data_IF_013080172426
#
_entry.id   IF_013080172426
#
_cell.length_a   1.000
_cell.length_b   1.000
_cell.length_c   1.000
_cell.angle_alpha   90.00
_cell.angle_beta   90.00
_cell.angle_gamma   90.00
#
_symmetry.space_group_name_H-M   'P 1'
#
loop_
_entity.id
_entity.type
_entity.pdbx_description
1 polymer ?
#
# COMPACT_ATOMS: atom_id res chain seq x y z
N UNK A 1 38.18 8.87 47.82
CA UNK A 1 38.06 7.72 48.46
C UNK A 1 37.31 6.65 48.02
N UNK A 2 38.26 6.06 47.59
CA UNK A 2 39.15 4.41 47.83
C UNK A 2 37.62 3.07 47.94
N UNK A 3 37.78 2.05 47.40
CA UNK A 3 38.19 1.21 47.05
C UNK A 3 37.17 -0.31 47.58
N UNK A 4 36.93 -0.94 47.02
CA UNK A 4 38.18 -2.03 46.38
C UNK A 4 37.67 -3.56 45.44
N UNK A 5 37.84 -3.70 44.47
CA UNK A 5 37.61 -4.99 44.00
C UNK A 5 38.56 -6.06 44.69
N UNK A 6 37.95 -7.22 44.85
CA UNK A 6 38.78 -8.27 43.67
C UNK A 6 37.51 -9.87 44.22
N UNK A 7 38.19 -10.43 43.36
CA UNK A 7 38.97 -11.65 43.10
C UNK A 7 38.19 -12.71 42.22
N UNK A 8 38.22 -13.29 41.45
CA UNK A 8 39.05 -14.57 40.72
C UNK A 8 39.31 -15.83 41.49
N UNK A 9 38.28 -17.21 40.83
CA UNK A 9 38.73 -18.27 41.17
C UNK A 9 38.57 -19.13 39.74
N UNK A 10 39.38 -19.56 39.02
CA UNK A 10 39.66 -20.93 38.66
C UNK A 10 39.65 -22.28 39.00
N UNK A 11 38.93 -23.23 38.23
CA UNK A 11 39.53 -24.64 38.39
C UNK A 11 39.41 -25.17 37.30
N UNK A 12 40.55 -25.68 37.12
CA UNK A 12 40.33 -26.67 35.70
C UNK A 12 40.47 -28.47 36.46
N UNK A 13 40.59 -29.33 34.59
CA UNK A 13 40.68 -30.18 35.00
C UNK A 13 39.98 -31.25 35.06
N UNK A 14 39.86 -32.35 34.94
CA UNK A 14 41.25 -33.99 34.08
C UNK A 14 39.33 -34.91 32.87
N UNK A 15 40.26 -35.20 32.32
CA UNK A 15 40.02 -35.84 31.45
C UNK A 15 39.75 -37.64 32.03
N UNK A 16 39.11 -38.16 31.26
CA UNK A 16 39.25 -39.58 31.35
C UNK A 16 38.51 -40.80 30.01
N UNK A 17 39.10 -41.07 29.16
CA UNK A 17 38.89 -41.57 28.22
C UNK A 17 37.89 -42.96 27.66
N UNK A 18 37.50 -43.26 26.73
CA UNK A 18 36.78 -44.33 26.26
C UNK A 18 37.21 -45.59 26.31
N UNK A 19 36.39 -46.76 26.24
CA UNK A 19 36.67 -47.61 25.03
C UNK A 19 35.66 -47.88 24.64
N UNK A 20 35.28 -48.23 23.51
CA UNK A 20 34.30 -49.07 21.92
C UNK A 20 33.64 -50.60 22.50
N UNK A 21 32.04 -50.45 22.03
CA UNK A 21 32.00 -51.84 21.43
C UNK A 21 30.44 -51.57 20.19
N UNK A 22 30.43 -51.51 19.42
CA UNK A 22 29.73 -52.44 18.37
C UNK A 22 28.20 -52.65 18.81
N UNK A 23 27.62 -53.25 17.85
CA UNK A 23 26.33 -53.60 16.92
C UNK A 23 25.26 -52.93 16.94
N UNK A 24 24.64 -52.44 15.89
CA UNK A 24 23.92 -52.94 14.96
C UNK A 24 22.64 -53.44 15.15
N UNK A 25 22.05 -52.51 14.15
CA UNK A 25 20.63 -52.78 13.65
C UNK A 25 19.13 -52.12 13.86
N UNK A 26 18.79 -51.60 12.33
CA UNK A 26 17.27 -51.13 12.75
C UNK A 26 16.94 -49.91 11.64
N UNK A 27 17.26 -49.89 10.71
CA UNK A 27 16.07 -48.97 9.80
C UNK A 27 14.90 -48.59 10.18
N UNK A 28 14.66 -47.43 10.34
CA UNK A 28 13.31 -46.83 9.47
C UNK A 28 14.21 -45.04 9.07
N UNK A 29 13.87 -44.96 8.00
CA UNK A 29 13.78 -43.64 7.61
C UNK A 29 12.80 -43.11 7.38
N UNK A 30 12.65 -42.05 8.29
CA UNK A 30 11.07 -41.22 8.05
C UNK A 30 11.21 -40.43 6.93
N UNK A 31 11.19 -40.27 5.89
CA UNK A 31 11.92 -39.35 4.81
C UNK A 31 10.71 -38.47 5.23
N UNK A 32 10.27 -37.24 6.35
CA UNK A 32 10.00 -36.05 6.35
C UNK A 32 9.77 -35.28 5.10
N UNK A 33 9.00 -35.68 3.67
CA UNK A 33 9.21 -34.69 2.81
C UNK A 33 8.49 -33.29 3.56
N UNK A 34 9.36 -32.36 4.22
CA UNK A 34 9.24 -30.54 4.02
C UNK A 34 8.17 -30.53 2.79
N UNK A 35 7.41 -29.95 2.43
CA UNK A 35 6.72 -29.39 0.91
C UNK A 35 7.10 -27.72 1.51
N UNK A 36 8.57 -27.68 0.99
CA UNK A 36 8.73 -26.28 0.86
C UNK A 36 7.43 -25.56 -0.32
N UNK A 37 6.59 -25.16 0.41
CA UNK A 37 5.85 -24.30 -0.41
C UNK A 37 6.79 -22.93 -0.64
N UNK A 38 6.85 -23.07 -2.11
CA UNK A 38 7.90 -22.30 -2.72
C UNK A 38 6.61 -21.17 -3.25
N UNK A 39 6.11 -20.20 -2.54
CA UNK A 39 5.47 -19.29 -3.03
C UNK A 39 6.08 -18.44 -3.76
N UNK A 40 5.61 -18.77 -4.87
CA UNK A 40 5.86 -18.27 -6.16
C UNK A 40 5.49 -16.68 -6.10
N UNK A 41 6.94 -15.78 -5.75
CA UNK A 41 6.39 -14.81 -6.20
C UNK A 41 6.27 -14.03 -7.63
N UNK A 42 5.41 -13.54 -8.28
CA UNK A 42 4.97 -13.01 -9.56
C UNK A 42 6.16 -11.82 -9.40
N UNK A 43 7.20 -12.10 -10.68
CA UNK A 43 8.26 -11.11 -11.46
C UNK A 43 7.15 -9.45 -10.73
N UNK A 44 7.75 -8.13 -10.90
CA UNK A 44 7.04 -7.20 -10.63
C UNK A 44 6.19 -7.22 -12.17
N UNK A 45 4.90 -6.69 -11.93
CA UNK A 45 3.90 -5.93 -12.74
C UNK A 45 3.75 -7.45 -13.75
N UNK A 46 3.26 -8.73 -13.28
CA UNK A 46 2.85 -9.60 -13.39
C UNK A 46 2.07 -10.31 -12.72
N UNK A 47 1.11 -10.66 -13.54
CA UNK A 47 -0.63 -11.63 -13.18
C UNK A 47 0.21 -13.12 -12.16
N UNK A 48 0.45 -13.63 -10.92
CA UNK A 48 0.20 -14.90 -11.17
C UNK A 48 -1.03 -15.56 -11.95
N UNK A 49 -0.66 -16.98 -11.98
CA UNK A 49 -2.34 -18.19 -12.56
C UNK A 49 -2.90 -18.06 -11.12
N UNK A 50 -2.90 -18.07 -10.28
CA UNK A 50 -4.09 -17.92 -9.76
C UNK A 50 -4.61 -16.33 -9.71
N UNK A 51 -4.17 -15.45 -9.55
CA UNK A 51 -4.57 -13.99 -10.07
C UNK A 51 -5.01 -13.98 -11.01
N UNK A 52 -5.10 -14.87 -12.19
CA UNK A 52 -5.59 -14.76 -13.85
C UNK A 52 -6.82 -15.78 -13.26
N UNK A 53 -6.98 -16.25 -12.77
CA UNK A 53 -8.16 -17.51 -12.83
C UNK A 53 -9.15 -16.76 -11.58
N UNK A 54 -8.35 -15.74 -10.89
CA UNK A 54 -9.33 -15.22 -10.01
C UNK A 54 -9.75 -13.86 -10.38
N UNK A 55 -9.31 -13.44 -11.58
CA UNK A 55 -10.10 -12.23 -12.57
C UNK A 55 -9.17 -11.24 -12.40
N UNK A 56 -8.21 -11.17 -11.68
CA UNK A 56 -7.35 -10.04 -11.26
C UNK A 56 -7.02 -9.51 -12.73
N UNK A 57 -6.85 -8.29 -12.98
CA UNK A 57 -6.14 -7.29 -14.53
C UNK A 57 -5.18 -6.67 -13.90
N UNK A 58 -3.91 -6.70 -14.68
CA UNK A 58 -3.19 -5.49 -14.23
C UNK A 58 -3.50 -3.83 -14.88
N UNK A 59 -3.18 -2.77 -14.22
CA UNK A 59 -3.55 -1.83 -14.45
C UNK A 59 -1.92 -0.89 -15.24
N UNK A 60 -1.30 -1.69 -14.96
CA UNK A 60 0.27 -1.42 -15.51
C UNK A 60 1.49 -2.38 -15.84
N UNK A 61 1.79 -2.23 -16.58
CA UNK A 61 2.40 -3.38 -17.60
C UNK A 61 4.09 -3.22 -17.14
N UNK A 62 4.57 -2.22 -16.76
CA UNK A 62 6.04 -1.80 -15.87
C UNK A 62 6.49 -1.17 -17.21
N UNK A 63 6.07 -1.00 -18.21
CA UNK A 63 6.72 -0.31 -19.84
C UNK A 63 5.66 0.79 -20.27
N UNK A 64 4.77 1.19 -20.12
CA UNK A 64 3.87 2.10 -20.86
C UNK A 64 2.71 2.46 -19.73
N UNK A 65 2.45 3.90 -20.47
CA UNK A 65 1.19 4.28 -19.30
C UNK A 65 -0.14 3.83 -20.09
N UNK A 66 -0.38 3.48 -20.60
CA UNK A 66 -1.33 3.06 -21.73
C UNK A 66 -2.55 2.43 -20.49
N UNK A 67 -3.90 3.13 -20.66
CA UNK A 67 -4.77 2.76 -19.66
C UNK A 67 -4.77 3.91 -18.05
N UNK A 68 -4.09 4.76 -18.60
CA UNK A 68 -4.15 6.07 -17.73
C UNK A 68 -4.07 7.09 -18.63
N UNK A 69 -4.52 8.02 -18.39
CA UNK A 69 -4.53 9.78 -18.63
C UNK A 69 -4.34 11.00 -17.52
N UNK A 70 -4.05 11.90 -17.83
CA UNK A 70 -4.03 13.07 -16.37
C UNK A 70 -5.83 13.34 -16.14
N UNK A 71 -5.82 13.77 -15.16
CA UNK A 71 -7.31 14.25 -14.98
C UNK A 71 -7.80 15.00 -15.74
N UNK A 72 -9.28 15.12 -15.49
CA UNK A 72 -9.84 15.93 -16.84
C UNK A 72 -9.13 15.98 -17.92
N UNK A 73 -8.19 15.38 -18.32
CA UNK A 73 -7.75 15.62 -19.65
C UNK A 73 -6.79 16.92 -19.91
N UNK A 74 -6.46 17.54 -18.50
CA UNK A 74 -6.36 19.09 -18.62
C UNK A 74 -4.31 18.83 -19.46
N UNK A 75 -3.96 17.94 -19.52
CA UNK A 75 -2.32 18.10 -19.26
C UNK A 75 -1.96 17.06 -19.88
N UNK A 76 -0.08 16.36 -20.15
CA UNK A 76 0.25 15.64 -20.96
C UNK A 76 0.63 14.75 -19.65
N UNK A 77 1.24 13.45 -19.37
CA UNK A 77 1.53 12.92 -18.37
C UNK A 77 3.61 12.92 -17.98
N UNK A 78 4.05 14.68 -18.39
CA UNK A 78 5.24 14.09 -18.72
C UNK A 78 6.19 14.03 -17.56
N UNK A 79 5.36 14.47 -16.67
CA UNK A 79 6.02 14.02 -14.98
C UNK A 79 5.82 12.82 -14.46
N UNK A 80 5.07 12.09 -14.91
CA UNK A 80 4.80 10.65 -14.94
C UNK A 80 5.81 9.75 -15.71
N UNK A 81 6.58 9.06 -15.47
CA UNK A 81 7.63 8.36 -16.13
C UNK A 81 7.70 7.23 -15.78
N UNK A 82 7.69 6.11 -16.82
CA UNK A 82 7.54 4.78 -16.32
C UNK A 82 9.36 4.38 -16.50
N UNK A 83 9.96 4.53 -15.36
CA UNK A 83 11.43 4.13 -15.03
C UNK A 83 11.53 2.98 -14.45
N UNK A 84 12.54 1.93 -14.97
CA UNK A 84 12.80 0.78 -14.34
C UNK A 84 11.67 -0.04 -13.89
N UNK A 85 10.46 -0.09 -14.72
CA UNK A 85 9.33 -0.94 -14.43
C UNK A 85 8.74 -0.07 -13.33
N UNK A 86 8.43 1.02 -12.87
CA UNK A 86 7.87 1.84 -12.03
C UNK A 86 7.32 3.03 -12.69
N UNK A 87 6.25 2.89 -12.28
CA UNK A 87 5.32 4.19 -12.71
C UNK A 87 6.06 5.39 -11.68
N UNK A 88 6.53 6.66 -11.97
CA UNK A 88 7.38 6.77 -11.17
C UNK A 88 6.76 8.71 -11.43
N UNK A 89 6.36 9.58 -10.48
CA UNK A 89 6.20 10.94 -10.43
C UNK A 89 7.74 11.56 -9.88
N UNK A 90 8.13 12.24 -10.69
CA UNK A 90 9.94 13.13 -10.33
C UNK A 90 9.42 14.59 -10.60
N UNK A 91 7.79 15.20 -10.33
CA UNK A 91 8.32 16.60 -10.85
C UNK A 91 8.08 17.51 -9.33
N UNK A 92 8.72 18.80 -9.13
CA UNK A 92 7.92 19.27 -7.80
C UNK A 92 7.21 20.63 -7.92
N UNK A 93 6.06 20.25 -9.33
CA UNK A 93 5.23 20.82 -9.44
C UNK A 93 4.19 20.28 -9.32
N UNK A 94 2.90 20.81 -8.54
CA UNK A 94 2.08 19.98 -8.55
C UNK A 94 0.63 20.11 -9.92
N UNK A 95 1.22 19.42 -10.74
CA UNK A 95 0.48 19.64 -12.00
C UNK A 95 -0.70 18.91 -12.57
N UNK A 96 -0.82 17.51 -12.49
CA UNK A 96 -1.91 16.70 -12.78
C UNK A 96 -1.50 15.40 -12.30
N UNK A 97 -2.98 15.02 -11.44
CA UNK A 97 -3.23 13.59 -10.93
C UNK A 97 -3.04 13.16 -12.11
N UNK A 98 -2.58 11.59 -12.29
CA UNK A 98 -2.88 10.25 -13.18
C UNK A 98 -4.49 9.59 -13.16
N UNK A 99 -4.98 9.26 -13.95
CA UNK A 99 -6.34 8.33 -13.67
C UNK A 99 -6.37 6.99 -14.38
N UNK A 100 -7.12 6.06 -14.13
CA UNK A 100 -7.34 5.26 -15.07
C UNK A 100 -8.48 5.80 -15.96
N UNK A 101 -8.41 4.89 -17.18
CA UNK A 101 -9.50 5.37 -18.38
C UNK A 101 -10.41 4.56 -17.84
N UNK A 102 -10.44 3.72 -17.69
CA UNK A 102 -11.90 3.04 -16.74
C UNK A 102 -11.94 3.07 -15.89
N UNK A 103 -13.68 3.37 -15.66
CA UNK A 103 -14.62 3.30 -13.97
C UNK A 103 -14.55 2.44 -13.45
N UNK A 104 -14.27 2.21 -11.89
CA UNK A 104 -14.76 1.37 -11.11
C UNK A 104 -16.00 1.46 -10.49
N UNK A 105 -16.66 0.07 -10.66
CA UNK A 105 -17.77 0.27 -8.94
C UNK A 105 -17.46 -0.27 -8.13
N UNK A 106 -17.09 -1.81 -8.09
CA UNK A 106 -16.80 -3.01 -7.00
C UNK A 106 -16.02 -2.91 -7.53
N UNK A 107 -14.73 -3.63 -6.37
CA UNK A 107 -13.41 -3.80 -7.06
C UNK A 107 -12.79 -3.92 -5.79
N UNK A 108 -11.32 -4.58 -6.12
CA UNK A 108 -10.16 -5.26 -5.18
C UNK A 108 -9.25 -4.23 -5.83
N UNK A 109 -8.63 -3.49 -5.35
CA UNK A 109 -7.38 -2.79 -6.25
C UNK A 109 -6.14 -3.08 -4.78
N UNK A 110 -5.07 -3.04 -5.80
CA UNK A 110 -3.92 -3.44 -5.53
C UNK A 110 -2.56 -2.82 -5.94
N UNK A 111 -1.88 -2.33 -5.05
CA UNK A 111 -0.47 -1.71 -6.02
C UNK A 111 0.91 -1.48 -4.52
N UNK A 112 1.63 -1.75 -5.19
CA UNK A 112 2.84 -1.54 -4.39
C UNK A 112 3.08 0.37 -4.47
N UNK A 113 3.45 1.12 -3.37
CA UNK A 113 4.17 2.11 -3.37
C UNK A 113 5.26 2.67 -2.91
N UNK A 114 6.31 3.70 -3.20
CA UNK A 114 7.43 4.23 -2.39
C UNK A 114 7.60 5.09 -2.60
N UNK A 115 7.41 6.08 -1.02
CA UNK A 115 7.56 7.24 -1.09
C UNK A 115 8.80 8.29 -0.33
N UNK A 116 9.32 9.14 -1.49
CA UNK A 116 10.57 9.94 -0.94
C UNK A 116 10.40 10.45 0.64
N UNK A 117 11.67 10.82 0.98
CA UNK A 117 12.08 11.50 2.66
C UNK A 117 11.15 12.69 2.19
N UNK A 118 10.10 12.69 3.67
CA UNK A 118 9.07 13.72 3.54
C UNK A 118 7.81 13.88 2.26
N UNK A 119 7.78 12.82 1.77
CA UNK A 119 6.78 13.03 0.42
C UNK A 119 5.41 12.53 0.60
N UNK A 120 4.89 13.25 0.05
CA UNK A 120 3.43 13.08 0.20
C UNK A 120 2.53 12.67 -1.33
N UNK A 121 1.79 11.67 -1.42
CA UNK A 121 0.90 11.44 -2.39
C UNK A 121 -0.63 11.05 -1.78
N UNK A 122 -1.60 10.07 -2.61
CA UNK A 122 -2.64 9.62 -1.91
C UNK A 122 -3.21 8.46 -3.37
N UNK A 123 -3.81 7.38 -3.11
CA UNK A 123 -4.46 6.84 -4.09
C UNK A 123 -6.02 7.08 -3.71
N UNK A 124 -6.79 8.11 -4.87
CA UNK A 124 -8.29 8.22 -4.89
C UNK A 124 -9.19 7.09 -5.11
N UNK A 125 -10.46 7.54 -4.85
CA UNK A 125 -11.13 6.18 -5.75
C UNK A 125 -12.74 6.90 -5.79
N UNK A 126 -13.40 6.30 -7.44
CA UNK A 126 -14.77 7.09 -7.05
C UNK A 126 -14.88 8.37 -7.67
N UNK A 127 -13.56 8.53 -7.96
CA UNK A 127 -13.15 10.21 -8.51
C UNK A 127 -14.44 10.59 -9.99
N UNK A 128 -14.56 11.19 -10.02
CA UNK A 128 -15.77 11.91 -10.97
C UNK A 128 -15.02 12.95 -11.98
N UNK A 129 -14.81 13.36 -13.27
CA UNK A 129 -14.30 13.75 -13.93
C UNK A 129 -15.02 14.57 -15.21
N UNK A 130 -16.36 15.07 -14.28
CA UNK A 130 -17.16 16.21 -15.19
C UNK A 130 -16.50 17.41 -14.52
N UNK A 131 -16.44 18.30 -16.23
CA UNK A 131 -15.55 19.51 -16.27
C UNK A 131 -15.61 20.39 -14.99
N UNK A 132 -17.14 20.62 -14.25
CA UNK A 132 -17.51 21.35 -13.21
C UNK A 132 -16.40 20.98 -12.07
N UNK A 133 -15.60 19.71 -11.66
CA UNK A 133 -14.92 19.71 -10.71
C UNK A 133 -13.16 19.77 -11.25
N UNK A 134 -12.75 21.02 -10.76
CA UNK A 134 -11.56 21.41 -10.54
C UNK A 134 -10.02 20.02 -10.41
N UNK A 135 -10.61 19.87 -9.48
CA UNK A 135 -9.73 18.69 -8.69
C UNK A 135 -10.21 17.40 -8.56
N UNK A 136 -9.86 16.17 -8.57
CA UNK A 136 -10.01 15.14 -8.31
C UNK A 136 -10.36 14.79 -6.68
N UNK A 137 -9.93 14.98 -5.57
CA UNK A 137 -10.50 15.31 -4.74
C UNK A 137 -11.32 16.03 -3.80
N UNK A 138 -12.36 16.65 -5.05
CA UNK A 138 -13.49 17.20 -4.75
C UNK A 138 -14.64 16.31 -4.37
N UNK A 139 -14.41 15.05 -5.17
CA UNK A 139 -15.47 13.94 -5.35
C UNK A 139 -14.70 12.16 -4.98
N UNK A 140 -13.46 12.23 -4.62
CA UNK A 140 -12.55 11.09 -4.30
C UNK A 140 -12.25 10.92 -3.11
N UNK A 141 -12.79 9.94 -2.14
CA UNK A 141 -12.14 9.44 -1.19
C UNK A 141 -10.66 8.78 -1.60
N UNK A 142 -10.04 9.57 -0.21
CA UNK A 142 -8.13 8.78 -0.61
C UNK A 142 -8.28 7.92 0.08
N UNK A 143 -7.40 7.09 0.12
CA UNK A 143 -6.17 6.41 0.91
C UNK A 143 -4.73 6.84 0.62
N UNK A 144 -4.50 7.45 1.83
CA UNK A 144 -3.15 8.47 1.74
C UNK A 144 -1.62 7.48 1.77
N UNK A 145 -0.92 8.00 1.15
CA UNK A 145 0.60 8.24 0.59
C UNK A 145 1.25 9.12 1.35
N UNK A 146 2.03 8.72 2.07
CA UNK A 146 2.83 9.69 3.16
C UNK A 146 3.99 8.95 4.00
N UNK A 147 4.90 9.96 3.86
CA UNK A 147 6.52 9.36 4.95
C UNK A 147 5.80 9.93 6.08
N UNK A 148 5.14 8.97 6.96
CA UNK A 148 4.96 9.18 8.36
C UNK A 148 5.81 10.00 9.48
N UNK A 149 7.29 10.00 9.05
CA UNK A 149 8.08 10.38 10.02
C UNK A 149 8.66 11.82 9.62
N UNK A 150 8.20 12.15 8.94
CA UNK A 150 9.09 13.40 8.14
C UNK A 150 7.71 14.61 7.94
N UNK A 151 6.60 14.42 7.28
CA UNK A 151 5.72 15.40 6.67
C UNK A 151 5.45 15.70 7.63
N UNK A 152 4.99 16.88 7.30
CA UNK A 152 3.91 17.63 8.48
C UNK A 152 2.64 17.20 8.56
N UNK A 153 2.08 16.71 7.40
CA UNK A 153 0.69 15.92 7.84
C UNK A 153 0.67 14.93 9.17
N UNK A 154 2.07 13.82 9.01
CA UNK A 154 1.65 13.22 10.05
C UNK A 154 1.37 13.35 11.04
N UNK A 155 1.43 14.59 11.70
CA UNK A 155 0.96 14.88 12.82
C UNK A 155 -0.32 15.43 13.02
N UNK A 156 -1.02 15.27 12.22
CA UNK A 156 -2.42 15.57 11.92
C UNK A 156 -2.99 14.57 12.14
N UNK A 157 -4.08 14.59 12.98
CA UNK A 157 -4.88 12.97 12.99
C UNK A 157 -5.67 13.05 11.62
N UNK A 158 -5.82 11.20 11.23
CA UNK A 158 -6.72 11.22 9.88
C UNK A 158 -5.79 11.46 8.32
N UNK A 159 -4.70 11.81 8.66
CA UNK A 159 -3.37 12.25 7.48
C UNK A 159 -2.08 11.59 7.46
N UNK A 160 -1.99 10.26 8.23
CA UNK A 160 -1.02 9.34 7.59
C UNK A 160 -1.13 8.50 7.02
N UNK A 161 -0.24 7.54 6.55
CA UNK A 161 0.08 6.79 5.81
C UNK A 161 -1.38 5.72 5.49
N UNK A 162 -1.93 5.19 4.85
CA UNK A 162 -2.98 4.08 5.08
C UNK A 162 -4.74 4.36 5.43
N UNK A 163 -4.75 5.99 6.18
CA UNK A 163 -5.69 6.60 6.88
C UNK A 163 -6.57 7.04 5.98
N UNK A 164 -7.98 6.58 5.49
CA UNK A 164 -8.93 7.07 4.80
C UNK A 164 -9.09 8.75 4.81
N UNK A 165 -8.09 9.41 4.33
CA UNK A 165 -7.46 10.51 4.83
C UNK A 165 -9.06 11.71 5.59
N UNK A 166 -8.83 12.22 6.35
CA UNK A 166 -9.26 13.46 7.03
C UNK A 166 -11.24 12.81 7.70
N UNK A 167 -11.05 11.44 7.63
CA UNK A 167 -12.21 10.73 7.99
C UNK A 167 -11.89 9.55 8.93
N UNK A 168 -11.28 8.93 8.21
CA UNK A 168 -11.11 7.57 9.29
C UNK A 168 -9.39 7.67 9.71
N UNK A 169 -8.49 7.71 10.85
CA UNK A 169 -7.35 7.01 11.15
C UNK A 169 -7.48 5.42 11.24
N UNK A 170 -6.38 5.40 11.02
CA UNK A 170 -5.73 3.30 10.58
C UNK A 170 -5.68 3.22 12.20
N UNK A 171 -6.33 1.36 11.76
CA UNK A 171 -6.65 1.14 13.40
C UNK A 171 -5.01 0.67 14.09
N UNK A 172 -3.92 0.61 13.18
CA UNK A 172 -2.33 0.24 13.13
C UNK A 172 -1.88 0.48 12.42
N UNK A 173 -0.78 0.95 12.95
CA UNK A 173 0.30 1.67 12.43
C UNK A 173 1.23 0.38 11.65
N UNK A 174 1.45 0.43 10.09
CA UNK A 174 2.50 -0.76 9.29
C UNK A 174 3.26 -0.09 8.46
N UNK A 175 2.65 1.12 8.06
CA UNK A 175 3.41 1.41 7.01
C UNK A 175 5.31 1.35 7.34
N UNK A 176 6.08 0.94 5.95
CA UNK A 176 7.50 1.30 6.27
C UNK A 176 7.99 2.66 6.00
N UNK A 177 9.26 2.57 6.49
CA UNK A 177 9.74 3.83 6.44
C UNK A 177 9.51 4.48 5.05
N UNK A 178 10.01 6.07 4.67
CA UNK A 178 10.35 6.30 3.22
C UNK A 178 11.71 5.93 2.47
N UNK A 179 11.55 5.54 1.42
CA UNK A 179 12.10 4.45 0.10
C UNK A 179 12.08 3.61 0.73
N UNK A 180 11.22 2.82 1.40
CA UNK A 180 10.86 1.27 1.44
C UNK A 180 9.55 1.21 0.63
N UNK A 181 9.04 -0.35 -0.01
CA UNK A 181 8.23 -0.64 -1.03
C UNK A 181 7.15 -1.13 0.00
N UNK A 182 5.61 -0.06 0.10
CA UNK A 182 4.47 -0.78 0.88
C UNK A 182 3.74 -1.13 0.18
N UNK A 183 2.57 -2.12 0.53
CA UNK A 183 1.83 -2.80 -0.34
C UNK A 183 0.35 -1.71 0.37
N UNK A 184 -0.65 -1.39 -0.60
CA UNK A 184 -1.96 -1.11 -0.16
C UNK A 184 -3.09 -1.79 -0.84
N UNK A 185 -4.18 -1.78 -0.56
CA UNK A 185 -5.51 -2.97 -0.97
C UNK A 185 -6.57 -1.66 -0.16
N UNK A 186 -7.52 -1.70 -1.30
CA UNK A 186 -8.97 -0.74 -1.37
C UNK A 186 -9.58 -1.48 -1.70
N UNK A 187 -10.50 -2.34 -0.91
CA UNK A 187 -11.34 -3.16 -1.39
C UNK A 187 -13.10 -2.24 -1.20
N UNK A 188 -13.65 -2.13 -2.11
CA UNK A 188 -14.54 -1.41 -2.08
C UNK A 188 -15.78 -2.41 -2.76
N UNK A 189 -16.81 -2.71 -1.62
CA UNK A 189 -18.41 -3.68 -2.37
C UNK A 189 -19.26 -3.57 -1.76
N UNK A 190 -19.94 -3.00 -2.91
CA UNK A 190 -21.59 -2.48 -2.45
C UNK A 190 -21.66 -1.29 -1.04
N UNK A 191 -20.62 -0.80 -1.00
CA UNK A 191 -20.70 0.35 -0.05
C UNK A 191 -19.96 0.15 1.12
N UNK A 192 -19.37 -1.63 1.42
CA UNK A 192 -18.51 -1.51 2.40
C UNK A 192 -17.05 -1.75 1.79
N UNK A 193 -16.51 -0.92 2.26
CA UNK A 193 -15.40 -0.03 2.28
C UNK A 193 -13.84 -0.53 3.75
N UNK A 194 -12.97 -1.30 2.59
CA UNK A 194 -12.12 -2.21 3.55
C UNK A 194 -10.69 -1.47 2.81
N UNK A 195 -9.21 -0.72 4.05
CA UNK A 195 -8.45 -0.64 3.34
C UNK A 195 -7.18 -1.79 3.92
N UNK A 196 -6.47 -1.95 3.33
CA UNK A 196 -5.22 -2.31 4.09
C UNK A 196 -4.01 -2.00 3.78
N UNK A 197 -3.42 -2.35 4.26
CA UNK A 197 -1.51 -1.81 4.46
C UNK A 197 -0.47 -2.73 4.44
N UNK A 198 0.48 -3.08 4.13
CA UNK A 198 1.32 -4.43 4.09
C UNK A 198 0.47 -5.56 5.09
N UNK A 199 -0.69 -6.26 4.04
CA UNK A 199 -1.50 -7.10 4.68
C UNK A 199 -2.27 -6.91 5.82
N UNK A 200 -1.82 -5.56 6.41
CA UNK A 200 -3.15 -5.67 7.58
C UNK A 200 -4.31 -4.43 7.57
N UNK A 201 -5.33 -5.48 7.63
CA UNK A 201 -6.53 -4.27 7.63
C UNK A 201 -6.59 -3.62 8.94
N UNK A 202 -6.14 -2.01 8.05
CA UNK A 202 -6.15 -0.82 8.63
C UNK A 202 -7.66 0.15 9.21
N UNK A 203 -8.87 0.04 8.25
CA UNK A 203 -9.69 0.60 7.76
C UNK A 203 -10.81 -0.23 7.64
N UNK A 204 -12.12 0.14 8.03
CA UNK A 204 -13.42 -0.84 7.52
C UNK A 204 -14.50 0.48 8.07
N UNK A 205 -15.42 0.51 6.77
CA UNK A 205 -16.34 1.69 7.17
C UNK A 205 -17.42 0.69 6.20
N UNK A 206 -18.29 1.61 6.32
CA UNK A 206 -19.55 1.63 4.84
C UNK A 206 -19.94 3.07 4.56
N UNK A 207 -19.48 3.27 2.92
CA UNK A 207 -19.71 4.23 2.54
C UNK A 207 -21.23 4.62 2.23
N UNK A 208 -21.73 6.00 2.61
CA UNK A 208 -23.37 6.35 2.21
C UNK A 208 -24.12 5.86 3.04
N UNK A 209 -23.76 5.53 4.11
CA UNK A 209 -24.59 5.07 5.50
C UNK A 209 -24.97 6.62 6.16
N UNK A 210 -25.89 6.63 6.88
CA UNK A 210 -25.83 8.09 8.23
C UNK A 210 -24.26 8.52 9.11
N UNK A 211 -23.61 7.17 9.21
CA UNK A 211 -21.95 7.22 9.43
C UNK A 211 -21.36 8.12 8.93
N UNK A 212 -21.02 7.39 7.38
CA UNK A 212 -20.58 8.17 6.53
C UNK A 212 -20.58 9.18 6.52
N UNK A 213 -22.33 10.04 5.90
CA UNK A 213 -22.80 11.41 6.09
C UNK A 213 -21.95 11.77 7.20
N UNK A 214 -22.49 11.73 8.24
CA UNK A 214 -21.73 12.32 9.57
C UNK A 214 -20.40 12.17 9.59
N UNK A 215 -20.33 11.73 9.31
CA UNK A 215 -18.38 11.92 9.49
C UNK A 215 -17.86 12.89 7.70
N UNK A 216 -18.37 12.89 6.67
CA UNK A 216 -18.23 14.02 6.15
C UNK A 216 -18.11 15.28 6.12
N UNK A 217 -19.28 14.96 7.01
CA UNK A 217 -19.90 16.05 7.36
C UNK A 217 -19.10 16.97 8.81
N UNK A 218 -18.42 16.25 9.31
CA UNK A 218 -17.37 16.95 9.99
C UNK A 218 -16.02 17.24 10.08
N UNK A 219 -16.01 16.57 8.67
CA UNK A 219 -14.47 17.00 8.17
C UNK A 219 -14.58 18.18 7.45
N UNK A 220 -13.46 18.30 6.62
CA UNK A 220 -12.76 19.09 5.87
C UNK A 220 -13.82 19.58 4.61
N UNK A 221 -14.41 18.35 4.05
CA UNK A 221 -15.23 18.33 2.82
C UNK A 221 -16.61 18.41 2.93
N UNK A 222 -16.64 19.05 4.16
CA UNK A 222 -17.92 19.52 4.61
C UNK A 222 -19.09 20.16 3.01
N UNK A 223 -17.66 20.93 2.70
CA UNK A 223 -18.54 21.97 1.97
C UNK A 223 -18.69 21.48 0.29
N UNK A 224 -17.99 20.01 0.02
CA UNK A 224 -17.94 19.42 -1.17
C UNK A 224 -19.29 18.10 -1.39
N UNK A 225 -20.05 19.23 -1.88
CA UNK A 225 -21.73 18.26 -2.17
C UNK A 225 -21.57 17.21 -2.73
N UNK A 226 -20.20 16.39 -3.08
CA UNK A 226 -20.47 15.86 -4.36
C UNK A 226 -19.87 14.95 -4.21
N UNK A 227 -18.23 15.19 -2.35
CA UNK A 227 -17.51 14.14 -2.08
C UNK A 227 -17.80 13.16 -1.42
N UNK A 228 -17.03 11.60 -2.57
CA UNK A 228 -17.48 10.46 -1.57
C UNK A 228 -19.21 9.86 -1.85
N UNK A 229 -19.86 10.36 -2.87
CA UNK A 229 -21.05 10.32 -3.44
C UNK A 229 -21.17 9.22 -4.47
N UNK A 230 -20.07 9.55 -5.59
CA UNK A 230 -20.28 8.48 -6.58
C UNK A 230 -19.98 6.95 -6.10
N UNK A 231 -20.76 5.85 -6.85
CA UNK A 231 -21.09 4.60 -6.92
C UNK A 231 -19.63 4.26 -7.63
N UNK A 232 -19.50 4.52 -9.09
CA UNK A 232 -18.79 3.85 -9.85
C UNK A 232 -17.77 5.27 -10.27
N UNK A 233 -16.20 5.69 -10.73
CA UNK A 233 -15.67 6.65 -11.26
C UNK A 233 -14.17 5.89 -10.93
N UNK A 234 -13.08 6.65 -11.61
CA UNK A 234 -11.79 6.35 -12.02
C UNK A 234 -10.97 6.17 -10.55
N UNK A 235 -10.23 5.74 -10.49
CA UNK A 235 -9.19 5.89 -9.40
C UNK A 235 -7.93 6.34 -9.91
N UNK A 236 -7.48 7.38 -8.79
CA UNK A 236 -6.58 8.75 -9.40
C UNK A 236 -5.69 8.12 -8.10
N UNK A 237 -3.75 8.32 -9.34
CA UNK A 237 -2.91 8.90 -8.54
C UNK A 237 -2.33 10.22 -7.64
N UNK A 238 -2.16 10.27 -6.98
CA UNK A 238 -1.80 11.94 -6.78
C UNK A 238 -0.71 12.59 -7.07
N UNK A 239 -0.26 13.75 -7.59
CA UNK A 239 0.92 14.11 -8.03
C UNK A 239 0.72 15.63 -6.71
N UNK A 240 1.39 14.90 -6.17
CA UNK A 240 1.64 16.35 -4.43
C UNK A 240 3.19 16.97 -4.81
N UNK A 241 3.59 16.90 -5.94
CA UNK A 241 4.97 17.78 -6.23
C UNK A 241 6.11 17.08 -5.53
N UNK A 242 5.85 15.61 -4.86
CA UNK A 242 6.83 14.72 -4.48
C UNK A 242 7.04 13.41 -5.04
N UNK A 243 8.46 12.84 -4.91
CA UNK A 243 8.69 12.16 -5.79
C UNK A 243 7.73 10.73 -5.10
N UNK A 244 7.45 9.87 -5.97
CA UNK A 244 6.34 8.93 -5.27
C UNK A 244 6.68 7.41 -6.89
N UNK A 245 6.84 6.37 -6.48
CA UNK A 245 6.74 5.43 -7.38
C UNK A 245 5.90 4.09 -7.24
N UNK A 246 5.07 3.65 -8.05
CA UNK A 246 4.24 2.74 -7.98
C UNK A 246 4.58 1.39 -8.91
N UNK A 247 4.38 0.42 -8.68
CA UNK A 247 4.27 -0.85 -9.19
C UNK A 247 3.17 -1.87 -8.68
N UNK A 248 3.15 -2.95 -9.61
CA UNK A 248 2.23 -4.10 -9.59
C UNK A 248 0.93 -3.46 -8.99
N UNK A 249 0.91 -2.63 -10.02
CA UNK A 249 -0.71 -2.23 -10.05
C UNK A 249 -1.86 -2.87 -10.97
N UNK A 250 -3.34 -3.88 -10.15
CA UNK A 250 -3.67 -4.05 -10.89
C UNK A 250 -5.13 -4.60 -9.70
N UNK A 251 -6.34 -4.93 -10.40
CA UNK A 251 -7.72 -4.68 -10.16
C UNK A 251 -8.44 -6.22 -10.44
N UNK A 252 -9.51 -6.23 -9.62
CA UNK A 252 -9.97 -7.14 -9.65
C UNK A 252 -11.82 -6.75 -9.42
N UNK A 253 -12.78 -6.55 -10.40
CA UNK A 253 -14.11 -6.24 -10.63
C UNK A 253 -14.70 -7.44 -9.19
N UNK A 254 -15.24 -6.79 -8.71
CA UNK A 254 -15.98 -7.75 -7.57
C UNK A 254 -17.90 -7.77 -8.26
#
# INVERSE_FOLDING_TARGET
>A
MRFILPSILLFLAACGSSPESTENAGTESDSSMATTTTTDSAADNTLTDAEKSEGWALLFDGQTKNGWHSYNKKGDLNDWQVENGTLTLNSKKRDFDIVTDKEYENFHFKIDWNISEGGNSGIMFGVNEAPKYDRDFYTGPEMQVLDNERHSDAKIPKHRAGDLYDLISCSTETVKPAGQWNTAEIIKNNGALEFKLNGTTVVTTTMWDDNWKKMVAGSKFKEWKDFGTFRKGVIALQDHGDKVMYKNIKLKEL
#
